data_IF_786766864999
#
_entry.id   IF_786766864999
#
_cell.length_a   1.000
_cell.length_b   1.000
_cell.length_c   1.000
_cell.angle_alpha   90.00
_cell.angle_beta   90.00
_cell.angle_gamma   90.00
#
_symmetry.space_group_name_H-M   'P 1'
#
loop_
_entity.id
_entity.type
_entity.pdbx_description
1 polymer ?
#
# COMPACT_ATOMS: atom_id res chain seq x y z
N UNK A 1 -4.52 -6.42 -9.74
CA UNK A 1 -3.52 -6.74 -8.32
C UNK A 1 -4.65 -7.20 -7.34
N UNK A 2 -4.70 -7.98 -6.48
CA UNK A 2 -6.13 -8.00 -5.41
C UNK A 2 -5.20 -8.02 -4.16
N UNK A 3 -5.75 -6.37 -3.94
CA UNK A 3 -5.85 -5.74 -2.68
C UNK A 3 -5.75 -7.10 -1.51
N UNK A 4 -4.96 -7.37 -0.39
CA UNK A 4 -4.82 -8.16 0.48
C UNK A 4 -5.12 -7.88 1.79
N UNK A 5 -4.59 -6.95 2.33
CA UNK A 5 -3.77 -6.45 3.34
C UNK A 5 -4.11 -4.84 4.11
N UNK A 6 -4.79 -4.79 5.11
CA UNK A 6 -5.08 -3.46 6.04
C UNK A 6 -4.25 -3.51 7.31
N UNK A 7 -3.61 -2.66 7.58
CA UNK A 7 -3.12 -2.24 8.81
C UNK A 7 -4.01 -1.86 9.88
N UNK A 8 -4.71 -2.47 11.38
CA UNK A 8 -5.46 -2.20 11.52
C UNK A 8 -5.04 -1.80 13.51
N UNK A 9 -5.70 -0.72 13.79
CA UNK A 9 -5.24 0.23 14.69
C UNK A 9 -6.16 0.04 15.43
N UNK A 10 -5.90 -0.55 17.08
CA UNK A 10 -7.21 -0.59 17.90
C UNK A 10 -7.78 0.49 18.36
N UNK A 11 -8.99 1.24 18.76
CA UNK A 11 -9.47 2.43 18.10
C UNK A 11 -8.99 3.09 20.01
N UNK A 12 -9.09 2.19 20.64
CA UNK A 12 -8.53 3.28 22.25
C UNK A 12 -7.01 3.70 22.12
N UNK A 13 -5.90 3.03 21.18
CA UNK A 13 -4.60 3.41 20.89
C UNK A 13 -5.06 4.48 20.17
N UNK A 14 -6.09 4.52 19.06
CA UNK A 14 -5.95 5.75 18.37
C UNK A 14 -6.49 6.72 18.53
N UNK A 15 -7.80 6.56 19.92
CA UNK A 15 -8.27 7.93 20.29
C UNK A 15 -7.19 8.48 20.78
N UNK A 16 -6.38 7.67 21.56
CA UNK A 16 -5.37 8.32 22.88
C UNK A 16 -4.47 8.90 21.18
N UNK A 17 -3.91 8.69 20.74
CA UNK A 17 -2.42 8.47 19.91
C UNK A 17 -2.88 8.94 18.17
N UNK A 18 -3.76 9.62 18.08
CA UNK A 18 -4.54 10.05 16.82
C UNK A 18 -3.21 10.01 15.53
N UNK A 19 -1.59 10.29 16.14
CA UNK A 19 -0.61 10.31 14.84
C UNK A 19 0.10 8.96 14.73
N UNK A 20 -0.43 7.89 15.61
CA UNK A 20 0.36 7.02 15.05
C UNK A 20 -0.11 6.11 13.79
N UNK A 21 -1.35 6.92 13.16
CA UNK A 21 -1.79 6.26 12.38
C UNK A 21 -0.95 6.79 11.23
N UNK A 22 -0.65 8.00 11.07
CA UNK A 22 0.11 8.79 10.28
C UNK A 22 1.84 8.17 9.88
N UNK A 23 2.26 8.00 11.16
CA UNK A 23 3.84 7.49 11.49
C UNK A 23 3.89 6.25 11.31
N UNK A 24 3.01 5.33 11.34
CA UNK A 24 2.82 4.18 10.91
C UNK A 24 2.62 3.72 9.28
N UNK A 25 1.61 4.56 8.77
CA UNK A 25 1.63 4.69 7.41
C UNK A 25 3.11 4.84 6.80
N UNK A 26 3.33 6.12 7.57
CA UNK A 26 5.01 6.48 6.80
C UNK A 26 6.44 5.69 7.27
N UNK A 27 6.17 4.93 8.03
CA UNK A 27 7.17 3.98 8.68
C UNK A 27 6.89 2.56 7.26
N UNK A 28 6.03 2.23 7.07
CA UNK A 28 5.68 1.02 5.88
C UNK A 28 6.06 2.07 4.59
N UNK A 29 5.29 3.04 3.93
CA UNK A 29 6.08 3.90 2.76
C UNK A 29 7.58 3.61 3.20
N UNK A 30 8.53 4.05 3.96
CA UNK A 30 9.84 4.18 3.84
C UNK A 30 10.02 2.79 4.15
N UNK A 31 9.41 1.50 4.73
CA UNK A 31 10.21 0.05 4.37
C UNK A 31 10.08 -0.63 3.06
N UNK A 32 9.11 -0.14 2.10
CA UNK A 32 8.50 -0.62 0.84
C UNK A 32 9.78 0.31 0.08
N UNK A 33 9.96 1.47 0.11
CA UNK A 33 10.96 2.23 -0.86
C UNK A 33 11.97 1.53 -0.55
N UNK A 34 12.52 1.17 0.68
CA UNK A 34 13.98 0.29 1.14
C UNK A 34 14.31 -1.15 0.14
N UNK A 35 12.69 -1.50 0.31
CA UNK A 35 12.66 -3.28 -0.25
C UNK A 35 12.94 -3.00 -1.70
N UNK A 36 12.08 -2.18 -2.23
CA UNK A 36 12.19 -1.56 -3.74
C UNK A 36 13.59 -1.16 -4.38
N UNK A 37 14.56 -0.63 -3.37
CA UNK A 37 16.28 -0.07 -3.65
C UNK A 37 16.90 -1.18 -3.59
N UNK A 38 16.71 -2.12 -2.67
CA UNK A 38 17.30 -3.48 -2.42
C UNK A 38 17.27 -4.45 -3.52
N UNK A 39 15.83 -4.58 -4.13
CA UNK A 39 15.71 -5.10 -5.17
C UNK A 39 15.97 -5.19 -6.76
N UNK A 40 16.20 -3.58 -6.62
CA UNK A 40 17.33 -3.13 -7.82
C UNK A 40 18.37 -2.82 -7.81
N UNK A 41 19.21 -3.45 -7.01
CA UNK A 41 20.28 -3.16 -6.60
C UNK A 41 20.97 -4.69 -7.15
N UNK A 42 21.65 -4.12 -8.33
CA UNK A 42 22.42 -5.47 -9.45
C UNK A 42 23.36 -6.09 -8.48
N UNK A 43 24.03 -4.82 -7.75
CA UNK A 43 25.93 -5.39 -7.27
C UNK A 43 25.22 -6.78 -6.28
N UNK A 44 24.30 -6.54 -5.55
CA UNK A 44 24.64 -8.01 -5.00
C UNK A 44 22.55 -8.60 -4.39
N UNK A 45 22.48 -9.04 -5.10
CA UNK A 45 21.67 -10.14 -5.65
C UNK A 45 20.76 -10.21 -4.22
N UNK A 46 19.77 -9.99 -3.81
CA UNK A 46 18.71 -10.37 -2.58
C UNK A 46 18.29 -11.41 -2.45
N UNK A 47 17.76 -11.92 -3.54
CA UNK A 47 17.00 -13.37 -3.81
C UNK A 47 18.18 -14.01 -4.96
N UNK A 48 17.97 -15.16 -4.94
CA UNK A 48 18.83 -16.05 -5.56
C UNK A 48 17.68 -16.80 -6.83
N UNK A 49 17.66 -15.66 -7.43
CA UNK A 49 16.71 -16.04 -8.85
C UNK A 49 17.83 -15.63 -10.45
N UNK A 50 17.66 -16.01 -10.55
CA UNK A 50 18.71 -15.57 -11.92
C UNK A 50 18.12 -14.57 -12.73
N UNK A 51 16.53 -14.81 -13.35
CA UNK A 51 15.60 -13.89 -13.74
C UNK A 51 14.81 -12.81 -13.08
N UNK A 52 15.11 -12.20 -11.94
CA UNK A 52 14.83 -11.48 -10.98
C UNK A 52 14.64 -10.40 -11.83
N UNK A 53 15.95 -9.67 -12.42
CA UNK A 53 16.28 -8.24 -12.80
C UNK A 53 14.53 -8.35 -14.13
N UNK A 54 14.91 -9.00 -15.09
CA UNK A 54 13.72 -8.93 -16.47
C UNK A 54 12.42 -9.08 -15.83
N UNK A 55 12.12 -9.83 -15.25
CA UNK A 55 10.96 -10.00 -14.39
C UNK A 55 10.20 -8.51 -13.81
N UNK A 56 11.29 -7.72 -12.65
CA UNK A 56 11.26 -6.63 -12.31
C UNK A 56 10.78 -5.51 -13.36
N UNK A 57 11.83 -5.24 -14.71
CA UNK A 57 11.69 -4.51 -15.72
C UNK A 57 10.50 -5.11 -16.45
N UNK A 58 10.34 -6.24 -16.43
CA UNK A 58 8.82 -6.49 -17.58
C UNK A 58 7.80 -5.93 -16.12
N UNK A 59 7.66 -6.06 -15.23
CA UNK A 59 6.11 -5.81 -13.89
C UNK A 59 6.22 -4.28 -13.93
N UNK A 60 7.40 -3.65 -14.10
CA UNK A 60 7.28 -1.96 -14.08
C UNK A 60 7.19 -1.30 -15.50
N UNK A 61 7.43 -2.14 -16.49
CA UNK A 61 6.90 -1.82 -17.97
C UNK A 61 5.70 -1.76 -18.25
N UNK A 62 4.66 -2.57 -17.47
CA UNK A 62 3.24 -2.86 -17.32
C UNK A 62 2.64 -1.97 -16.62
N UNK A 63 3.19 -2.09 -15.11
CA UNK A 63 1.94 -1.67 -14.13
C UNK A 63 2.72 0.03 -13.30
N UNK A 64 4.15 -0.27 -14.05
CA UNK A 64 4.69 1.20 -13.61
C UNK A 64 5.63 1.08 -12.35
N UNK A 65 6.58 2.17 -11.66
CA UNK A 65 7.50 2.22 -10.91
C UNK A 65 7.48 1.83 -9.69
N UNK A 66 5.86 1.70 -8.88
CA UNK A 66 5.50 1.46 -8.07
C UNK A 66 3.79 0.06 -8.28
N UNK A 67 4.84 -0.81 -8.60
CA UNK A 67 3.64 -1.84 -8.43
C UNK A 67 3.43 -2.34 -7.16
N UNK A 68 3.42 -1.75 -6.19
CA UNK A 68 2.84 -2.16 -5.03
C UNK A 68 2.26 -1.07 -4.69
N UNK A 69 1.24 -0.15 -5.16
CA UNK A 69 0.76 1.36 -4.25
C UNK A 69 0.47 1.20 -2.87
N UNK A 70 0.57 1.83 -2.16
CA UNK A 70 0.02 1.84 -0.61
C UNK A 70 -0.71 2.90 -1.06
N UNK A 71 -1.69 3.33 -0.13
CA UNK A 71 -2.46 4.25 0.07
C UNK A 71 -3.94 4.08 -0.03
N UNK A 72 -5.16 4.72 0.09
CA UNK A 72 -6.50 4.77 0.27
C UNK A 72 -6.92 5.56 -1.69
N UNK A 73 -5.82 5.84 -1.80
CA UNK A 73 -6.57 7.04 -3.40
C UNK A 73 -6.15 6.20 -4.62
N UNK A 74 -4.99 5.55 -4.42
CA UNK A 74 -4.34 4.31 -5.37
C UNK A 74 -4.91 3.34 -5.75
N UNK A 75 -5.67 2.91 -4.22
CA UNK A 75 -6.34 1.63 -4.56
C UNK A 75 -8.25 2.09 -3.84
N UNK A 76 -8.51 3.42 -4.36
CA UNK A 76 -9.73 3.49 -3.69
C UNK A 76 -10.75 2.99 -5.15
N UNK A 77 -10.54 2.05 -6.25
CA UNK A 77 -11.47 1.67 -6.72
C UNK A 77 -11.68 0.18 -6.47
N UNK A 78 -10.25 -0.45 -6.04
CA UNK A 78 -10.59 -1.98 -5.34
C UNK A 78 -11.32 -1.85 -3.80
N UNK A 79 -11.21 -0.44 -2.88
CA UNK A 79 -11.65 -0.68 -1.86
C UNK A 79 -13.46 -0.65 -1.94
N UNK A 80 -13.28 0.47 -2.84
CA UNK A 80 -15.12 0.76 -3.25
C UNK A 80 -15.65 -0.73 -3.73
N UNK A 81 -15.36 -1.27 -4.59
CA UNK A 81 -15.74 -2.38 -4.46
C UNK A 81 -16.23 -3.65 -3.76
N UNK A 82 -14.92 -3.81 -2.72
CA UNK A 82 -14.47 -4.30 -1.55
C UNK A 82 -15.89 -4.24 -0.78
N UNK A 83 -16.09 -3.02 -0.30
CA UNK A 83 -17.34 -2.23 0.02
C UNK A 83 -18.78 -3.09 -0.54
N UNK A 84 -18.85 -2.68 -1.60
CA UNK A 84 -20.12 -3.04 -1.95
C UNK A 84 -20.27 -4.60 -2.24
N UNK A 85 -19.14 -5.33 -2.17
CA UNK A 85 -19.86 -6.66 -2.51
C UNK A 85 -19.76 -7.35 -0.83
N UNK A 86 -19.16 -6.82 0.05
CA UNK A 86 -19.59 -6.89 1.46
C UNK A 86 -20.81 -6.73 1.99
N UNK A 87 -21.61 -5.76 1.48
CA UNK A 87 -23.22 -5.04 1.46
C UNK A 87 -23.96 -6.31 0.94
N UNK A 88 -23.76 -6.53 -0.51
CA UNK A 88 -24.76 -7.11 -1.39
C UNK A 88 -24.32 -8.39 -1.01
N UNK A 89 -23.42 -9.39 -0.44
CA UNK A 89 -23.00 -10.49 0.48
C UNK A 89 -23.68 -10.56 1.67
N UNK A 90 -24.39 -9.18 2.43
CA UNK A 90 -25.02 -9.24 4.09
C UNK A 90 -23.67 -9.32 4.97
N UNK A 91 -22.64 -9.15 5.08
CA UNK A 91 -21.84 -9.18 5.88
C UNK A 91 -21.57 -7.60 6.41
N UNK A 92 -22.03 -7.05 5.64
CA UNK A 92 -22.81 -5.30 6.69
C UNK A 92 -23.89 -5.35 6.36
N UNK A 93 -24.63 -4.40 7.20
CA UNK A 93 -25.88 -3.94 7.72
C UNK A 93 -25.98 -3.11 6.35
N UNK A 94 -25.02 -2.12 5.99
CA UNK A 94 -25.54 -1.31 5.05
C UNK A 94 -24.17 -0.90 4.25
N UNK A 95 -23.89 -0.25 3.12
CA UNK A 95 -22.42 -0.31 2.46
C UNK A 95 -22.08 0.57 3.26
N UNK A 96 -20.49 0.79 3.39
CA UNK A 96 -19.96 2.06 4.38
C UNK A 96 -19.17 2.72 3.36
N UNK A 97 -18.76 3.80 3.53
CA UNK A 97 -17.80 4.54 2.86
C UNK A 97 -16.51 4.54 3.05
N UNK A 98 -15.59 4.53 2.12
CA UNK A 98 -14.20 4.73 2.13
C UNK A 98 -13.32 5.43 3.12
N UNK A 99 -13.99 6.48 3.58
CA UNK A 99 -13.87 7.71 4.46
C UNK A 99 -13.82 7.02 6.07
N UNK A 100 -15.19 6.33 6.18
CA UNK A 100 -15.59 5.65 7.41
C UNK A 100 -14.52 4.71 7.92
N UNK A 101 -13.62 4.11 6.93
CA UNK A 101 -12.52 2.79 7.65
C UNK A 101 -11.10 3.13 7.82
N UNK A 102 -10.83 4.54 7.37
CA UNK A 102 -9.41 5.00 7.44
C UNK A 102 -9.09 6.32 8.15
N UNK A 103 -8.33 6.28 8.73
CA UNK A 103 -7.70 7.33 9.84
C UNK A 103 -7.77 8.33 8.73
N UNK A 104 -8.41 9.80 9.05
CA UNK A 104 -8.45 11.10 7.92
C UNK A 104 -6.92 11.37 7.48
N UNK A 105 -5.58 10.97 8.65
CA UNK A 105 -4.65 11.66 8.33
C UNK A 105 -3.82 10.88 6.88
N UNK A 106 -4.79 9.58 6.96
CA UNK A 106 -4.23 8.27 6.11
C UNK A 106 -4.57 8.26 4.91
N UNK A 107 -5.50 9.73 4.27
CA UNK A 107 -6.37 9.67 3.32
C UNK A 107 -5.76 10.31 1.82
N UNK A 108 -4.26 11.11 2.27
CA UNK A 108 -3.46 10.88 0.48
C UNK A 108 -2.44 10.29 0.97
N UNK A 109 -2.35 9.81 -0.23
CA UNK A 109 -1.01 8.41 -0.41
C UNK A 109 0.25 9.73 -0.62
N UNK A 110 1.27 9.03 0.04
CA UNK A 110 2.46 8.88 0.45
C UNK A 110 3.44 9.10 -0.95
N UNK A 111 3.75 9.57 -2.03
CA UNK A 111 4.37 9.30 -2.91
C UNK A 111 5.79 8.67 -2.73
N UNK A 112 6.38 7.73 -3.55
CA UNK A 112 7.80 7.26 -3.59
C UNK A 112 8.18 8.30 -3.87
N UNK A 113 9.89 8.55 -2.95
CA UNK A 113 10.63 9.70 -3.01
C UNK A 113 11.33 9.91 -4.72
N UNK A 114 11.12 10.91 -4.99
CA UNK A 114 11.80 11.05 -6.29
C UNK A 114 13.52 10.83 -5.73
N UNK A 115 13.88 9.79 -5.51
CA UNK A 115 14.97 9.11 -5.14
C UNK A 115 15.99 8.65 -6.43
N UNK A 116 17.01 9.69 -6.78
CA UNK A 116 18.60 9.35 -7.18
C UNK A 116 18.29 7.95 -7.74
N UNK A 117 18.19 8.40 -9.36
CA UNK A 117 18.43 7.44 -10.52
C UNK A 117 19.60 6.37 -10.26
N UNK A 118 19.66 5.26 -10.26
CA UNK A 118 21.19 4.37 -9.96
C UNK A 118 21.31 3.85 -11.44
#
# INVERSE_FOLDING_TARGET
>A
MLFRSTVVIRRDVYDANPWVALNLYQAFCAAKEHNYRMLLETGSPKASFAWLQPLIEEEQSIIGRDWYPYGVEANRPTIEALLRYTHEHGLTDRRLAVEELFAPSTMRDIPLSEGQHI
#
